data_IF_269114751640
#
_entry.id   IF_269114751640
#
_cell.length_a   1.000
_cell.length_b   1.000
_cell.length_c   1.000
_cell.angle_alpha   90.00
_cell.angle_beta   90.00
_cell.angle_gamma   90.00
#
_symmetry.space_group_name_H-M   'P 1'
#
loop_
_entity.id
_entity.type
_entity.pdbx_description
1 polymer ?
#
# COMPACT_ATOMS: atom_id res chain seq x y z
N UNK A 1 -18.59 1.33 27.87
CA UNK A 1 -18.56 0.35 26.50
C UNK A 1 -19.68 1.25 25.19
N UNK A 2 -20.25 1.91 25.05
CA UNK A 2 -21.26 2.43 24.26
C UNK A 2 -20.18 3.33 23.57
N UNK A 3 -19.43 4.49 24.40
CA UNK A 3 -18.42 5.36 23.81
C UNK A 3 -17.37 4.88 22.68
N UNK A 4 -17.07 3.74 22.95
CA UNK A 4 -15.79 3.71 22.26
C UNK A 4 -16.47 2.23 21.09
N UNK A 5 -17.71 1.90 21.51
CA UNK A 5 -18.34 1.18 19.94
C UNK A 5 -18.71 2.81 18.97
N UNK A 6 -18.73 3.18 19.83
CA UNK A 6 -18.91 4.61 18.67
C UNK A 6 -17.83 5.15 17.82
N UNK A 7 -16.46 5.36 18.51
CA UNK A 7 -15.85 5.60 17.78
C UNK A 7 -15.05 4.64 16.78
N UNK A 8 -15.15 3.29 17.23
CA UNK A 8 -14.90 2.45 15.84
C UNK A 8 -15.65 2.22 14.74
N UNK A 9 -17.05 2.64 14.93
CA UNK A 9 -17.97 2.88 13.76
C UNK A 9 -17.83 4.12 13.20
N UNK A 10 -17.94 5.61 13.46
CA UNK A 10 -17.26 6.46 13.11
C UNK A 10 -16.00 6.73 12.44
N UNK A 11 -14.87 6.07 12.79
CA UNK A 11 -13.59 5.71 11.74
C UNK A 11 -13.87 4.79 11.23
N UNK A 12 -14.59 3.91 10.93
CA UNK A 12 -15.49 2.87 10.21
C UNK A 12 -15.61 3.90 8.70
N UNK A 13 -16.95 4.59 9.20
CA UNK A 13 -17.39 5.63 8.02
C UNK A 13 -16.45 6.36 7.41
N UNK A 14 -15.90 6.93 8.16
CA UNK A 14 -14.57 8.18 7.97
C UNK A 14 -13.78 7.62 6.56
N UNK A 15 -13.44 5.86 6.70
CA UNK A 15 -12.15 5.15 5.77
C UNK A 15 -13.17 4.97 5.12
N UNK A 16 -14.01 4.75 4.85
CA UNK A 16 -15.68 4.30 3.80
C UNK A 16 -15.48 5.45 2.35
N UNK A 17 -15.64 6.70 3.33
CA UNK A 17 -15.65 7.84 3.16
C UNK A 17 -14.36 7.78 2.18
N UNK A 18 -13.38 8.17 2.69
CA UNK A 18 -11.93 8.34 1.90
C UNK A 18 -11.46 7.42 1.45
N UNK A 19 -11.59 6.03 1.36
CA UNK A 19 -11.37 5.34 -0.19
C UNK A 19 -12.46 5.65 -1.09
N UNK A 20 -13.48 5.66 -1.33
CA UNK A 20 -14.29 5.86 -1.77
C UNK A 20 -13.57 7.46 -2.87
N UNK A 21 -13.66 8.56 -2.04
CA UNK A 21 -12.82 9.43 -2.35
C UNK A 21 -11.17 9.45 -3.47
N UNK A 22 -10.61 8.49 -2.64
CA UNK A 22 -8.84 8.74 -3.27
C UNK A 22 -9.67 7.63 -4.63
N UNK A 23 -10.53 6.89 -4.89
CA UNK A 23 -10.67 5.38 -5.58
C UNK A 23 -11.57 6.13 -6.90
N UNK A 24 -12.19 7.37 -6.51
CA UNK A 24 -13.59 7.18 -7.45
C UNK A 24 -12.58 7.76 -8.87
N UNK A 25 -11.51 8.77 -9.09
CA UNK A 25 -10.97 8.82 -10.44
C UNK A 25 -9.46 8.64 -10.15
N UNK A 26 -9.36 7.27 -9.69
CA UNK A 26 -7.51 6.86 -9.30
C UNK A 26 -7.53 5.89 -10.59
N UNK A 27 -6.73 5.79 -11.54
CA UNK A 27 -6.10 4.65 -12.43
C UNK A 27 -5.02 4.20 -12.27
N UNK A 28 -5.36 2.56 -12.06
CA UNK A 28 -4.13 2.16 -11.72
C UNK A 28 -3.14 2.01 -12.36
N UNK A 29 -3.20 2.34 -13.48
CA UNK A 29 -2.37 1.84 -14.49
C UNK A 29 -1.76 2.88 -14.93
N UNK A 30 -1.46 4.03 -14.29
CA UNK A 30 -1.00 5.00 -14.45
C UNK A 30 0.24 5.29 -13.51
N UNK A 31 1.61 5.80 -14.07
CA UNK A 31 2.39 6.17 -13.14
C UNK A 31 2.10 7.66 -12.27
N UNK A 32 2.33 6.53 -11.06
CA UNK A 32 1.90 8.16 -9.62
C UNK A 32 3.17 9.29 -9.80
N UNK A 33 2.84 10.16 -11.31
CA UNK A 33 4.03 10.74 -10.61
C UNK A 33 3.34 12.24 -11.44
N UNK A 34 3.69 13.74 -10.75
CA UNK A 34 3.04 14.76 -11.14
C UNK A 34 3.71 15.71 -12.43
N UNK A 35 5.07 15.00 -12.81
CA UNK A 35 5.40 15.71 -14.14
C UNK A 35 5.97 13.95 -14.57
N UNK A 36 5.92 13.95 -15.92
CA UNK A 36 6.18 13.02 -16.94
C UNK A 36 8.03 12.89 -16.98
N UNK A 37 8.58 13.47 -16.44
CA UNK A 37 10.31 13.46 -16.43
C UNK A 37 10.65 13.05 -15.10
N UNK A 38 9.80 12.67 -14.22
CA UNK A 38 9.87 11.88 -12.70
C UNK A 38 10.05 11.01 -12.88
N UNK A 39 10.88 10.17 -12.21
CA UNK A 39 10.65 8.92 -11.87
C UNK A 39 9.91 8.09 -10.27
N UNK A 40 9.26 7.12 -10.45
CA UNK A 40 8.93 6.84 -8.68
C UNK A 40 10.11 5.78 -8.51
N UNK A 41 10.39 6.79 -7.40
CA UNK A 41 11.37 5.45 -6.58
C UNK A 41 10.59 4.79 -5.65
N UNK A 42 10.98 3.03 -5.94
CA UNK A 42 10.73 1.82 -5.20
C UNK A 42 11.84 1.67 -4.63
N UNK A 43 11.51 1.72 -2.84
CA UNK A 43 12.23 1.41 -1.59
C UNK A 43 11.71 -0.16 -1.80
N UNK A 44 13.18 -1.01 -2.45
CA UNK A 44 12.54 -2.31 -2.30
C UNK A 44 13.58 -3.45 -1.33
N UNK A 45 12.95 -4.66 -0.25
CA UNK A 45 13.60 -5.35 0.56
C UNK A 45 13.25 -6.56 0.32
N UNK A 46 14.14 -7.64 0.54
CA UNK A 46 13.71 -9.00 0.24
C UNK A 46 14.43 -9.62 1.17
N UNK A 47 14.10 -9.78 2.44
CA UNK A 47 13.89 -11.23 3.61
C UNK A 47 13.80 -12.43 2.53
N UNK A 48 15.26 -13.63 3.20
CA UNK A 48 15.15 -14.89 2.41
C UNK A 48 14.27 -15.60 3.73
N UNK A 49 13.59 -16.18 3.20
CA UNK A 49 12.68 -16.78 4.48
C UNK A 49 13.43 -18.54 4.39
N UNK A 50 13.37 -19.13 3.75
CA UNK A 50 13.91 -20.30 3.37
C UNK A 50 14.50 -20.86 1.85
N UNK A 51 15.52 -21.82 1.70
CA UNK A 51 16.32 -21.79 0.77
C UNK A 51 15.48 -23.45 0.66
N UNK A 52 14.62 -23.45 -0.65
CA UNK A 52 13.93 -24.97 -1.22
C UNK A 52 14.69 -25.79 -1.83
N UNK A 53 15.55 -25.09 -2.97
CA UNK A 53 16.35 -26.21 -3.75
C UNK A 53 17.14 -25.75 -4.54
N UNK A 54 18.13 -26.30 -4.13
CA UNK A 54 19.37 -26.16 -5.17
C UNK A 54 19.59 -27.44 -6.66
N UNK A 55 19.40 -26.78 -8.28
CA UNK A 55 19.51 -27.33 -9.26
C UNK A 55 21.00 -26.90 -9.71
N UNK A 56 22.31 -27.75 -9.21
CA UNK A 56 23.45 -27.32 -9.33
C UNK A 56 23.88 -28.12 -11.43
N UNK A 57 23.30 -28.59 -11.98
CA UNK A 57 23.30 -29.24 -13.28
C UNK A 57 22.63 -27.98 -14.05
N UNK A 58 21.68 -27.64 -13.48
CA UNK A 58 20.81 -26.48 -14.51
C UNK A 58 20.98 -25.28 -14.17
N UNK A 59 21.62 -25.17 -13.00
CA UNK A 59 21.87 -23.40 -12.38
C UNK A 59 20.34 -22.91 -11.74
N UNK A 60 19.48 -23.50 -11.66
CA UNK A 60 18.54 -23.23 -10.52
C UNK A 60 18.38 -23.23 -9.49
N UNK A 61 18.08 -21.79 -8.92
CA UNK A 61 17.97 -21.72 -7.16
C UNK A 61 16.14 -21.23 -6.95
N UNK A 62 15.91 -22.44 -6.57
CA UNK A 62 14.48 -22.30 -5.73
C UNK A 62 14.59 -21.78 -4.25
N UNK A 63 13.63 -20.55 -4.38
CA UNK A 63 13.92 -19.60 -2.69
C UNK A 63 12.47 -19.16 -2.56
N UNK A 64 11.97 -19.24 -1.53
CA UNK A 64 11.05 -18.53 -0.64
C UNK A 64 11.53 -16.79 -0.24
N UNK A 65 11.10 -15.82 -0.32
CA UNK A 65 11.19 -14.30 -0.01
C UNK A 65 10.30 -13.98 0.45
N UNK A 66 10.15 -13.04 1.64
CA UNK A 66 9.48 -12.33 1.96
C UNK A 66 9.69 -10.73 1.16
N UNK A 67 8.92 -10.50 0.06
CA UNK A 67 9.32 -8.99 -0.29
C UNK A 67 8.47 -7.64 -0.18
N UNK A 68 9.06 -6.40 0.16
CA UNK A 68 8.60 -5.50 0.53
C UNK A 68 8.95 -4.40 -0.48
N UNK A 69 8.16 -3.27 -0.36
CA UNK A 69 7.83 -2.72 -1.93
C UNK A 69 7.27 -1.12 -1.02
N UNK A 70 7.98 -0.37 -0.76
CA UNK A 70 6.89 0.62 -0.64
C UNK A 70 7.49 1.88 -1.84
N UNK A 71 6.56 2.89 -2.08
CA UNK A 71 6.89 3.66 -2.88
C UNK A 71 5.90 4.73 -2.65
N UNK A 72 5.96 5.64 -3.27
CA UNK A 72 4.71 7.19 -2.46
C UNK A 72 4.12 7.53 -4.23
N UNK A 73 2.90 7.67 -3.65
CA UNK A 73 2.19 8.41 -4.70
C UNK A 73 0.95 9.07 -4.44
N UNK A 74 1.37 10.57 -5.22
CA UNK A 74 0.92 11.73 -4.77
C UNK A 74 -0.90 11.66 -4.81
N UNK A 75 -1.47 10.90 -5.55
CA UNK A 75 -2.89 10.77 -5.57
C UNK A 75 -3.02 10.18 -4.38
N UNK A 76 -2.99 9.17 -3.57
CA UNK A 76 -3.51 8.73 -2.63
C UNK A 76 -2.82 9.49 -1.53
N UNK A 77 -2.91 10.16 -1.21
CA UNK A 77 -2.47 11.32 -0.56
C UNK A 77 -3.42 12.56 -0.02
N UNK A 78 -3.66 12.50 1.28
CA UNK A 78 -4.88 13.47 2.25
C UNK A 78 -4.35 13.95 3.31
N UNK A 79 -5.33 14.74 3.60
CA UNK A 79 -5.51 15.81 5.07
C UNK A 79 -5.90 14.85 6.23
N UNK A 80 -4.94 14.35 6.88
CA UNK A 80 -5.86 13.36 7.93
C UNK A 80 -6.59 14.06 9.05
N UNK A 81 -6.64 15.46 9.06
CA UNK A 81 -7.43 16.59 9.96
C UNK A 81 -9.13 16.44 9.66
N UNK A 82 -9.03 16.53 7.92
CA UNK A 82 -10.65 16.26 7.54
C UNK A 82 -11.15 14.98 7.43
N UNK A 83 -10.28 14.18 7.75
CA UNK A 83 -11.24 12.46 7.88
C UNK A 83 -10.95 11.82 9.49
N UNK A 84 -10.85 12.48 10.25
CA UNK A 84 -11.10 12.26 11.34
C UNK A 84 -9.76 11.33 12.52
N UNK A 85 -8.65 11.86 11.77
CA UNK A 85 -7.42 11.97 11.85
C UNK A 85 -6.43 10.44 11.88
N UNK A 86 -7.15 9.87 10.60
CA UNK A 86 -6.80 8.62 9.38
C UNK A 86 -5.80 8.75 9.20
N UNK A 87 -4.47 8.28 9.54
CA UNK A 87 -3.09 8.29 8.67
C UNK A 87 -2.75 6.99 7.98
N UNK A 88 -3.80 6.18 7.76
CA UNK A 88 -3.05 4.68 7.30
C UNK A 88 -5.03 4.21 6.65
N UNK A 89 -4.62 4.17 5.51
CA UNK A 89 -5.78 3.13 5.13
C UNK A 89 -5.19 1.80 4.37
N UNK A 90 -6.44 1.00 4.70
CA UNK A 90 -5.83 0.12 4.01
C UNK A 90 -6.71 -0.62 2.68
N UNK A 91 -5.83 -0.49 1.41
CA UNK A 91 -6.76 -0.89 0.16
C UNK A 91 -6.41 -1.90 -0.30
N UNK A 92 -7.53 -2.92 -0.61
CA UNK A 92 -6.83 -4.50 -1.66
C UNK A 92 -6.39 -4.28 -2.58
N UNK A 93 -5.53 -5.24 -3.29
CA UNK A 93 -4.40 -4.98 -4.19
C UNK A 93 -5.30 -5.78 -5.55
#
# INVERSE_FOLDING_TARGET
VMILLSDVALANRFADQLYEDLLYYYNKNVRPVKNATEAVKVKFAASLIRLIDVDEVNQVLTTNLWLEMQWFDYKLSWDPDKWNGIRKLHIPS
#
